data_IF_032991182138
#
_entry.id   IF_032991182138
#
_cell.length_a   1.000
_cell.length_b   1.000
_cell.length_c   1.000
_cell.angle_alpha   90.00
_cell.angle_beta   90.00
_cell.angle_gamma   90.00
#
_symmetry.space_group_name_H-M   'P 1'
#
loop_
_entity.id
_entity.type
_entity.pdbx_description
1 polymer ?
#
# COMPACT_ATOMS: atom_id res chain seq x y z
N UNK A 1 -18.05 -4.43 4.52
CA UNK A 1 -17.94 -3.29 5.70
C UNK A 1 -18.51 -1.58 5.33
N UNK A 2 -19.50 -0.97 5.98
CA UNK A 2 -19.43 -0.09 5.11
C UNK A 2 -19.35 1.09 5.91
N UNK A 3 -18.47 2.05 5.35
CA UNK A 3 -17.81 3.30 5.73
C UNK A 3 -18.50 4.63 6.21
N UNK A 4 -19.88 4.32 6.21
CA UNK A 4 -20.61 5.71 6.16
C UNK A 4 -20.73 6.94 7.41
N UNK A 5 -20.35 5.78 8.64
CA UNK A 5 -20.09 6.39 10.02
C UNK A 5 -18.66 7.07 10.09
N UNK A 6 -17.71 6.70 8.93
CA UNK A 6 -16.53 7.18 8.58
C UNK A 6 -16.43 8.33 8.79
N UNK A 7 -16.01 9.64 9.71
CA UNK A 7 -16.11 11.28 9.46
C UNK A 7 -14.52 11.63 8.77
N UNK A 8 -15.11 13.14 8.71
CA UNK A 8 -13.82 13.93 7.80
C UNK A 8 -12.68 14.02 8.33
N UNK A 9 -12.34 13.23 9.15
CA UNK A 9 -11.27 13.01 10.74
C UNK A 9 -10.11 12.52 8.78
N UNK A 10 -11.14 10.98 8.52
CA UNK A 10 -10.10 10.15 7.88
C UNK A 10 -10.20 10.65 6.46
N UNK A 11 -10.83 11.44 5.92
CA UNK A 11 -10.94 12.15 4.67
C UNK A 11 -9.44 12.18 4.05
N UNK A 12 -8.86 12.16 3.16
CA UNK A 12 -7.60 13.22 2.11
C UNK A 12 -7.59 14.04 2.12
N UNK A 13 -9.04 14.88 1.88
CA UNK A 13 -8.83 16.34 1.59
C UNK A 13 -8.45 16.95 2.96
N UNK A 14 -8.89 16.83 4.04
CA UNK A 14 -9.04 17.39 5.11
C UNK A 14 -7.43 18.20 5.40
N UNK A 15 -7.01 19.45 5.94
CA UNK A 15 -5.80 19.91 6.23
C UNK A 15 -5.81 19.82 8.14
N UNK A 16 -4.93 18.91 8.50
CA UNK A 16 -4.80 19.13 9.68
C UNK A 16 -3.62 20.02 10.38
N UNK A 17 -3.20 20.45 10.07
CA UNK A 17 -2.09 21.50 9.74
C UNK A 17 -2.18 22.50 10.72
N UNK A 18 -1.39 22.58 12.11
CA UNK A 18 -1.83 24.08 12.48
C UNK A 18 -2.80 24.79 13.50
N UNK A 19 -3.96 23.55 13.43
CA UNK A 19 -5.42 23.97 13.87
C UNK A 19 -5.54 23.35 15.01
N UNK A 20 -4.90 22.10 15.73
CA UNK A 20 -4.92 21.14 16.91
C UNK A 20 -4.44 22.03 18.06
N UNK A 21 -5.23 22.28 18.88
CA UNK A 21 -4.91 22.99 20.46
C UNK A 21 -4.08 21.42 20.91
N UNK A 22 -2.81 21.47 21.66
CA UNK A 22 -1.55 20.39 21.46
C UNK A 22 -1.63 20.07 23.08
N UNK A 23 -2.74 20.12 23.74
CA UNK A 23 -2.63 20.00 25.56
C UNK A 23 -2.84 18.25 25.94
N UNK A 24 -3.07 17.42 24.70
CA UNK A 24 -3.65 16.04 25.06
C UNK A 24 -2.19 15.46 24.03
N UNK A 25 -0.98 15.11 24.42
CA UNK A 25 -0.16 14.36 24.37
C UNK A 25 -0.09 13.59 25.19
N UNK A 26 -0.13 12.24 24.64
CA UNK A 26 -0.87 10.91 25.65
C UNK A 26 0.19 10.43 27.09
N UNK A 27 1.06 11.51 27.48
CA UNK A 27 2.04 11.56 28.47
C UNK A 27 1.22 12.13 29.71
N UNK A 28 0.41 13.22 29.32
CA UNK A 28 -0.33 14.11 30.29
C UNK A 28 -1.53 14.14 30.63
N UNK A 29 -2.73 13.02 29.66
CA UNK A 29 -3.92 12.65 29.98
C UNK A 29 -4.10 12.35 31.47
N UNK A 30 -3.65 11.87 32.24
CA UNK A 30 -3.85 11.77 33.70
C UNK A 30 -3.57 12.79 34.14
N UNK A 31 -3.04 13.74 33.80
CA UNK A 31 -2.79 15.02 34.51
C UNK A 31 -3.96 16.36 34.51
N UNK A 32 -4.42 16.01 32.95
CA UNK A 32 -5.10 16.96 32.72
C UNK A 32 -6.79 16.79 32.90
N UNK A 33 -7.45 15.72 33.69
CA UNK A 33 -8.52 15.42 33.45
C UNK A 33 -9.21 16.01 35.42
N UNK A 34 -8.61 17.22 35.79
CA UNK A 34 -8.45 17.69 36.93
C UNK A 34 -8.93 19.54 35.99
N UNK A 35 -8.87 19.75 34.84
CA UNK A 35 -9.33 21.45 34.60
C UNK A 35 -10.24 21.00 33.30
N UNK A 36 -11.28 20.36 33.42
CA UNK A 36 -12.38 19.83 32.49
C UNK A 36 -13.59 21.21 33.14
N UNK A 37 -13.08 22.32 32.21
CA UNK A 37 -14.33 23.71 32.30
C UNK A 37 -15.40 22.66 31.91
N UNK A 38 -16.30 23.34 32.10
CA UNK A 38 -17.73 23.06 32.09
C UNK A 38 -18.75 22.48 31.07
N UNK A 39 -17.77 22.67 30.09
CA UNK A 39 -17.86 22.80 28.34
C UNK A 39 -17.34 21.68 27.36
N UNK A 40 -16.32 20.90 28.47
CA UNK A 40 -15.84 19.86 27.73
C UNK A 40 -15.54 19.31 26.32
N UNK A 41 -15.05 20.38 25.73
CA UNK A 41 -14.11 19.42 24.37
C UNK A 41 -12.84 20.26 24.26
N UNK A 42 -12.27 19.77 24.48
CA UNK A 42 -10.85 19.87 23.12
C UNK A 42 -11.03 19.55 21.29
N UNK A 43 -11.70 21.05 21.16
CA UNK A 43 -11.97 20.48 19.91
C UNK A 43 -10.92 20.53 18.72
N UNK A 44 -10.89 19.82 18.04
CA UNK A 44 -10.07 19.43 17.02
C UNK A 44 -10.56 20.36 15.92
N UNK A 45 -10.14 21.22 14.93
CA UNK A 45 -10.65 22.18 14.20
C UNK A 45 -10.29 21.99 13.00
N UNK A 46 -10.33 21.76 11.71
CA UNK A 46 -9.66 21.52 10.50
C UNK A 46 -10.58 22.17 9.30
N UNK A 47 -9.83 22.04 8.30
CA UNK A 47 -10.02 23.12 7.14
C UNK A 47 -10.50 21.75 5.55
N UNK A 48 -11.83 21.66 4.80
CA UNK A 48 -11.34 20.63 3.76
C UNK A 48 -10.91 22.00 2.38
N UNK A 49 -10.15 21.25 1.87
CA UNK A 49 -9.55 21.51 0.36
C UNK A 49 -10.79 21.31 -1.00
N UNK A 50 -12.04 20.87 -0.49
CA UNK A 50 -12.97 20.43 -1.30
C UNK A 50 -14.02 21.61 -0.93
N UNK A 51 -14.27 21.31 0.49
CA UNK A 51 -15.33 22.29 0.78
C UNK A 51 -14.55 23.56 1.63
N UNK A 52 -14.51 24.65 0.61
CA UNK A 52 -13.73 25.87 1.22
C UNK A 52 -15.13 26.96 2.38
N UNK A 53 -16.19 26.19 1.72
CA UNK A 53 -17.32 27.01 2.37
C UNK A 53 -17.74 26.81 3.67
N UNK A 54 -16.82 25.58 4.18
CA UNK A 54 -17.43 25.00 5.68
C UNK A 54 -16.25 25.92 6.65
N UNK A 55 -15.56 26.78 5.99
CA UNK A 55 -14.66 27.44 6.84
C UNK A 55 -13.61 26.49 7.69
N UNK A 56 -13.58 27.02 8.89
CA UNK A 56 -12.90 25.91 10.25
C UNK A 56 -14.04 25.16 10.89
N UNK A 57 -14.40 24.23 10.69
CA UNK A 57 -15.23 22.88 11.44
C UNK A 57 -14.57 21.79 12.35
N UNK A 58 -15.32 21.20 13.09
CA UNK A 58 -15.26 19.64 13.85
C UNK A 58 -14.93 18.60 12.46
N UNK A 59 -14.00 18.05 12.38
CA UNK A 59 -13.91 17.23 11.41
C UNK A 59 -14.24 15.42 11.85
N UNK A 60 -15.13 15.70 13.13
CA UNK A 60 -16.20 14.50 13.39
C UNK A 60 -17.43 14.80 13.60
N UNK A 61 -17.95 15.87 12.84
CA UNK A 61 -18.87 16.58 12.94
C UNK A 61 -19.90 15.59 11.24
N UNK A 62 -18.96 15.62 10.56
CA UNK A 62 -19.93 15.76 9.58
C UNK A 62 -19.46 14.12 8.91
N UNK A 63 -20.33 12.93 8.08
CA UNK A 63 -20.09 11.41 8.14
C UNK A 63 -19.93 11.40 6.62
N UNK A 64 -19.25 10.39 6.30
CA UNK A 64 -19.08 10.38 4.60
C UNK A 64 -20.46 10.21 3.65
N UNK A 65 -21.91 9.59 4.73
CA UNK A 65 -23.06 9.65 4.46
C UNK A 65 -23.06 11.03 4.12
N UNK A 66 -23.22 12.10 4.89
CA UNK A 66 -23.25 13.04 4.90
C UNK A 66 -22.86 14.36 4.01
N UNK A 67 -21.51 13.84 3.62
CA UNK A 67 -20.88 14.99 2.65
C UNK A 67 -20.99 14.34 1.22
N UNK A 68 -20.96 15.53 0.78
CA UNK A 68 -21.56 15.66 -0.72
C UNK A 68 -20.22 14.88 -1.95
N UNK A 69 -19.21 15.14 -1.12
CA UNK A 69 -18.09 15.35 -1.91
C UNK A 69 -17.60 13.35 -2.02
N UNK A 70 -18.65 12.71 -0.88
CA UNK A 70 -18.36 11.25 -1.10
C UNK A 70 -19.78 10.89 -1.96
N UNK A 71 -19.54 9.24 -2.84
CA UNK A 71 -20.15 8.95 -3.05
C UNK A 71 -20.77 7.13 -2.91
N UNK A 72 -21.57 7.04 -3.00
CA UNK A 72 -22.05 5.49 -2.66
C UNK A 72 -21.88 4.58 -3.69
N UNK A 73 -20.64 3.72 -3.49
CA UNK A 73 -20.24 2.55 -4.74
C UNK A 73 -20.27 1.23 -3.86
N UNK A 74 -20.20 -0.19 -4.71
CA UNK A 74 -20.44 -1.37 -3.94
C UNK A 74 -19.75 -1.74 -2.76
N UNK A 75 -18.50 -1.17 -3.29
CA UNK A 75 -17.09 -0.86 -1.87
C UNK A 75 -17.84 -0.18 -0.63
N UNK A 76 -18.81 0.71 -0.40
CA UNK A 76 -19.20 1.45 0.72
C UNK A 76 -18.85 3.22 -0.11
N UNK A 77 -18.55 4.17 0.55
CA UNK A 77 -18.00 5.42 -0.25
C UNK A 77 -16.84 5.83 -0.66
N UNK A 78 -16.77 6.36 -2.04
CA UNK A 78 -15.70 7.19 -2.37
C UNK A 78 -15.71 8.13 -2.49
N UNK A 79 -14.40 8.85 -2.27
CA UNK A 79 -14.52 10.48 -2.48
C UNK A 79 -14.96 10.77 -4.24
N UNK A 80 -15.63 11.52 -4.92
CA UNK A 80 -15.39 12.24 -6.21
C UNK A 80 -14.30 11.97 -6.58
N UNK A 81 -14.30 11.82 -8.21
CA UNK A 81 -12.96 11.98 -8.71
C UNK A 81 -11.48 12.05 -8.04
N UNK A 82 -11.47 10.93 -7.17
CA UNK A 82 -10.57 11.07 -6.08
C UNK A 82 -9.13 10.28 -7.01
N UNK A 83 -8.16 11.30 -6.61
CA UNK A 83 -7.00 11.61 -7.18
C UNK A 83 -5.88 10.33 -6.46
N UNK A 84 -5.40 8.86 -7.12
CA UNK A 84 -4.62 8.14 -6.78
C UNK A 84 -3.80 7.93 -7.81
N UNK A 85 -2.21 8.13 -7.35
CA UNK A 85 -1.06 7.66 -7.78
C UNK A 85 -0.76 6.28 -7.37
N UNK A 86 -0.16 5.49 -8.47
CA UNK A 86 0.41 4.15 -8.45
C UNK A 86 1.76 4.12 -8.78
N UNK A 87 2.60 3.77 -8.18
CA UNK A 87 4.20 3.88 -7.96
C UNK A 87 4.18 2.45 -8.19
N UNK A 88 4.83 2.23 -9.37
CA UNK A 88 4.94 0.67 -10.13
C UNK A 88 3.29 -0.25 -10.69
N UNK A 89 2.68 0.99 -11.82
CA UNK A 89 1.56 0.59 -11.90
C UNK A 89 1.82 -0.05 -13.48
N UNK A 90 3.10 -0.29 -13.95
CA UNK A 90 3.21 -1.65 -15.01
C UNK A 90 2.98 -3.04 -14.41
N UNK A 91 3.36 -3.21 -13.04
CA UNK A 91 2.90 -4.35 -12.28
C UNK A 91 2.09 -5.18 -12.54
N UNK A 92 2.02 -6.47 -11.51
CA UNK A 92 1.21 -7.13 -11.50
C UNK A 92 -0.57 -7.16 -11.03
N UNK A 93 0.11 -6.09 -10.20
CA UNK A 93 -1.01 -5.48 -9.04
C UNK A 93 -1.25 -3.81 -9.72
N UNK A 94 -0.10 -3.13 -9.65
CA UNK A 94 -0.18 -1.69 -10.15
C UNK A 94 -1.22 -1.47 -11.35
N UNK A 95 -1.37 -2.85 -12.59
CA UNK A 95 -1.96 -2.05 -13.53
C UNK A 95 -3.24 -2.64 -13.50
N UNK A 96 -3.71 -3.93 -12.72
CA UNK A 96 -4.84 -4.18 -12.67
C UNK A 96 -5.81 -3.16 -11.38
N UNK A 97 -4.99 -2.76 -10.23
CA UNK A 97 -5.55 -1.55 -9.38
C UNK A 97 -6.00 -0.39 -9.96
N UNK A 98 -4.89 0.17 -11.31
CA UNK A 98 -5.06 1.20 -11.98
C UNK A 98 -6.15 1.17 -12.70
N UNK A 99 -6.91 -0.10 -13.70
CA UNK A 99 -7.93 -0.16 -14.36
C UNK A 99 -9.33 -0.03 -13.48
N UNK A 100 -9.06 -1.20 -12.30
CA UNK A 100 -10.24 -0.88 -11.74
C UNK A 100 -10.66 0.56 -10.47
N UNK A 101 -9.88 0.84 -10.40
CA UNK A 101 -9.95 2.49 -9.97
C UNK A 101 -10.40 3.17 -10.79
N UNK A 102 -9.98 3.16 -11.82
CA UNK A 102 -10.47 3.64 -12.91
C UNK A 102 -11.92 3.60 -13.39
N UNK A 103 -12.23 2.76 -13.90
CA UNK A 103 -13.70 2.01 -13.79
C UNK A 103 -14.62 2.74 -12.71
N UNK A 104 -14.24 2.51 -11.12
CA UNK A 104 -14.84 3.63 -10.16
C UNK A 104 -14.73 4.72 -10.28
N UNK A 105 -14.34 5.61 -11.36
CA UNK A 105 -14.54 6.95 -11.43
C UNK A 105 -13.10 7.66 -10.48
N UNK A 106 -12.09 7.05 -10.42
CA UNK A 106 -11.37 7.32 -9.52
C UNK A 106 -10.61 8.49 -11.24
N UNK A 107 -9.45 9.41 -10.53
CA UNK A 107 -8.31 9.96 -11.28
C UNK A 107 -6.97 9.06 -11.15
N UNK A 108 -6.85 8.40 -12.31
CA UNK A 108 -5.06 7.53 -11.71
C UNK A 108 -4.49 8.25 -12.92
N UNK A 109 -3.21 8.62 -11.87
CA UNK A 109 -1.78 8.69 -12.58
C UNK A 109 -1.12 7.44 -11.67
N UNK A 110 0.15 7.19 -12.40
CA UNK A 110 1.37 6.54 -12.46
C UNK A 110 2.36 6.57 -12.51
N UNK A 111 3.40 5.68 -11.94
CA UNK A 111 4.92 5.74 -12.87
C UNK A 111 5.68 4.40 -12.47
N UNK A 112 6.30 3.72 -13.42
CA UNK A 112 6.49 3.11 -13.49
C UNK A 112 8.44 2.92 -14.17
N UNK A 113 9.62 2.24 -14.32
CA UNK A 113 10.55 2.12 -14.18
C UNK A 113 10.82 1.38 -15.52
N UNK A 114 10.25 0.40 -15.62
CA UNK A 114 10.20 -0.82 -16.31
C UNK A 114 11.11 -2.12 -15.74
N UNK A 115 11.57 -1.97 -14.60
CA UNK A 115 12.69 -2.95 -13.92
C UNK A 115 12.26 -4.16 -14.31
N UNK A 116 10.63 -4.18 -13.58
CA UNK A 116 9.71 -5.47 -13.28
C UNK A 116 10.12 -6.48 -14.22
N UNK A 117 10.14 -5.68 -16.05
CA UNK A 117 10.28 -6.48 -16.95
C UNK A 117 11.62 -7.22 -17.38
N UNK A 118 12.38 -6.19 -17.20
CA UNK A 118 14.41 -5.99 -17.35
C UNK A 118 14.60 -7.34 -16.04
N UNK A 119 14.09 -7.58 -14.92
CA UNK A 119 14.31 -8.73 -14.22
C UNK A 119 14.09 -9.72 -14.33
N UNK A 120 13.02 -10.17 -14.93
CA UNK A 120 12.79 -11.20 -15.92
C UNK A 120 13.55 -11.68 -17.07
N UNK A 121 13.89 -10.61 -17.77
CA UNK A 121 14.32 -11.25 -18.89
C UNK A 121 15.79 -11.56 -18.65
N UNK A 122 16.77 -10.69 -17.46
CA UNK A 122 17.61 -11.11 -16.99
C UNK A 122 17.84 -12.47 -16.73
N UNK A 123 16.70 -13.21 -15.74
CA UNK A 123 16.53 -14.36 -15.56
C UNK A 123 16.49 -15.13 -16.63
N UNK A 124 15.76 -15.07 -17.82
CA UNK A 124 15.46 -15.57 -18.97
C UNK A 124 13.92 -16.42 -18.95
N UNK A 125 13.08 -15.57 -17.56
CA UNK A 125 11.80 -16.21 -17.83
C UNK A 125 11.57 -15.18 -18.54
N UNK A 126 9.84 -15.77 -18.83
CA UNK A 126 8.54 -15.09 -19.43
C UNK A 126 7.77 -15.18 -18.62
N UNK A 127 6.66 -14.11 -18.89
CA UNK A 127 5.35 -14.30 -18.48
C UNK A 127 4.67 -15.32 -19.46
N UNK A 128 3.84 -16.33 -18.45
CA UNK A 128 2.83 -17.05 -19.59
C UNK A 128 1.50 -16.27 -20.74
N UNK A 129 1.41 -15.39 -19.79
CA UNK A 129 0.14 -14.06 -20.89
C UNK A 129 1.06 -13.33 -21.52
N UNK A 130 0.93 -12.62 -23.11
CA UNK A 130 1.84 -12.39 -23.02
C UNK A 130 1.04 -10.61 -22.88
N UNK A 131 2.10 -9.75 -22.15
CA UNK A 131 1.72 -8.53 -21.80
C UNK A 131 2.23 -7.26 -23.19
N UNK A 132 1.44 -6.25 -23.54
CA UNK A 132 1.02 -5.53 -24.24
C UNK A 132 2.24 -4.14 -23.74
N UNK A 133 3.01 -3.47 -24.33
CA UNK A 133 3.63 -1.94 -23.97
C UNK A 133 3.08 -0.83 -23.38
N UNK A 134 3.36 -0.52 -22.40
CA UNK A 134 2.54 0.65 -21.79
C UNK A 134 1.82 1.56 -22.59
N UNK A 135 1.67 1.57 -23.85
CA UNK A 135 1.18 2.44 -24.58
C UNK A 135 0.14 1.92 -25.16
N UNK A 136 0.18 0.66 -25.62
CA UNK A 136 -1.02 -0.14 -25.97
C UNK A 136 -1.78 -0.24 -25.11
N UNK A 137 -1.42 -0.74 -23.72
CA UNK A 137 -2.40 -0.41 -22.27
C UNK A 137 -3.33 0.50 -22.10
N UNK A 138 -2.17 1.62 -22.24
CA UNK A 138 -3.36 3.21 -22.23
C UNK A 138 -4.32 3.11 -23.65
N UNK A 139 -3.74 3.10 -24.56
CA UNK A 139 -4.79 3.27 -25.43
C UNK A 139 -6.17 2.35 -25.20
N UNK A 140 -5.58 0.54 -25.29
CA UNK A 140 -6.86 -0.05 -24.81
C UNK A 140 -7.34 0.59 -23.60
N UNK A 141 -6.92 0.73 -22.64
CA UNK A 141 -7.59 1.74 -21.35
C UNK A 141 -9.25 2.31 -21.91
N UNK A 142 -8.44 3.48 -22.36
CA UNK A 142 -9.39 4.56 -22.87
C UNK A 142 -10.40 4.29 -24.16
N UNK A 143 -10.40 3.07 -24.97
CA UNK A 143 -10.84 2.68 -25.86
C UNK A 143 -11.74 1.41 -25.22
N UNK A 144 -11.41 0.88 -24.36
CA UNK A 144 -12.51 -0.47 -24.18
C UNK A 144 -13.16 0.02 -22.91
N UNK A 145 -12.49 0.55 -22.11
CA UNK A 145 -12.90 1.24 -20.90
C UNK A 145 -13.31 2.63 -20.51
N UNK A 146 -12.96 3.22 -21.10
CA UNK A 146 -13.55 5.02 -21.74
C UNK A 146 -12.55 5.55 -20.37
N UNK A 147 -11.45 4.91 -19.92
CA UNK A 147 -10.90 5.70 -18.47
C UNK A 147 -9.42 6.06 -19.10
N UNK A 148 -9.43 7.13 -18.61
CA UNK A 148 -7.96 7.98 -19.02
C UNK A 148 -6.58 7.57 -17.40
N UNK A 149 -5.50 7.08 -18.10
CA UNK A 149 -4.40 6.79 -17.20
C UNK A 149 -3.05 7.89 -17.57
N UNK A 150 -3.02 8.70 -16.21
CA UNK A 150 -1.86 9.84 -16.88
C UNK A 150 -0.54 8.62 -16.10
N UNK A 151 0.34 8.38 -17.60
CA UNK A 151 1.21 7.52 -16.69
C UNK A 151 2.67 8.21 -17.21
N UNK A 152 3.74 8.47 -16.64
CA UNK A 152 5.00 8.17 -16.80
C UNK A 152 6.62 7.81 -15.94
N UNK A 153 6.98 7.38 -17.22
CA UNK A 153 8.34 6.45 -17.02
C UNK A 153 8.89 7.25 -16.12
N UNK A 154 9.29 6.76 -14.59
CA UNK A 154 10.00 7.19 -14.27
C UNK A 154 10.88 6.88 -12.60
N UNK A 155 12.14 6.06 -12.75
CA UNK A 155 12.77 5.42 -11.78
C UNK A 155 12.37 6.31 -9.95
N UNK A 156 11.52 5.86 -9.03
CA UNK A 156 11.31 6.49 -7.61
C UNK A 156 12.72 6.57 -7.17
N UNK A 157 13.73 5.75 -7.37
CA UNK A 157 15.03 5.93 -6.45
C UNK A 157 15.91 6.98 -7.04
N UNK A 158 16.09 7.24 -8.29
CA UNK A 158 16.88 7.89 -8.87
C UNK A 158 16.67 9.04 -9.69
N UNK A 159 15.15 9.60 -9.94
CA UNK A 159 14.80 9.98 -10.19
C UNK A 159 13.55 11.32 -10.04
N UNK A 160 13.91 11.52 -8.40
CA UNK A 160 13.11 12.03 -7.48
C UNK A 160 12.26 13.39 -7.76
N UNK A 161 13.58 13.94 -8.35
CA UNK A 161 12.66 15.94 -8.74
C UNK A 161 11.78 15.53 -9.75
N UNK A 162 11.87 14.27 -10.66
CA UNK A 162 10.82 14.59 -11.82
C UNK A 162 9.29 13.95 -10.87
N UNK A 163 9.74 13.00 -9.98
CA UNK A 163 8.66 12.38 -9.17
C UNK A 163 8.11 13.59 -8.03
N UNK A 164 8.98 14.30 -7.74
CA UNK A 164 8.27 15.39 -7.22
C UNK A 164 7.49 16.33 -7.94
N UNK A 165 7.84 16.61 -8.84
CA UNK A 165 7.16 17.24 -10.23
C UNK A 165 5.60 16.78 -9.97
N UNK A 166 6.12 15.48 -10.92
CA UNK A 166 4.57 14.92 -10.87
C UNK A 166 3.80 14.51 -9.82
N UNK A 167 4.28 14.81 -8.53
CA UNK A 167 3.25 14.43 -7.16
C UNK A 167 2.65 15.84 -7.51
N UNK A 168 3.35 17.01 -7.46
CA UNK A 168 3.26 18.11 -7.01
C UNK A 168 2.05 19.11 -8.29
N UNK A 169 2.33 18.90 -9.58
CA UNK A 169 1.05 18.73 -10.64
C UNK A 169 -0.01 17.66 -9.98
N UNK A 170 -0.06 16.32 -9.68
CA UNK A 170 -1.48 16.01 -9.73
C UNK A 170 -2.01 16.63 -8.35
N UNK A 171 -1.10 16.17 -7.18
CA UNK A 171 -1.70 16.02 -6.00
C UNK A 171 -2.31 15.16 -5.64
N UNK A 172 -1.69 14.18 -5.67
CA UNK A 172 -2.67 13.03 -5.51
C UNK A 172 -3.12 12.90 -3.61
N UNK A 173 -4.17 12.39 -3.69
CA UNK A 173 -4.98 11.83 -2.23
C UNK A 173 -4.41 10.90 -1.94
N UNK A 174 -4.38 9.87 -2.53
CA UNK A 174 -3.70 8.85 -2.48
C UNK A 174 -2.58 8.08 -3.44
N UNK A 175 -1.45 7.62 -2.65
CA UNK A 175 -0.06 7.22 -3.51
C UNK A 175 -0.16 5.78 -2.87
N UNK A 176 -0.61 4.86 -3.95
CA UNK A 176 -0.42 3.75 -3.50
C UNK A 176 0.90 2.86 -4.03
N UNK A 177 1.95 2.67 -3.57
CA UNK A 177 3.26 1.92 -3.69
C UNK A 177 3.63 0.55 -3.68
N UNK A 178 3.52 0.35 -4.96
CA UNK A 178 4.16 -0.83 -5.06
C UNK A 178 4.96 -1.03 -5.57
N UNK A 179 5.63 -0.13 -6.36
CA UNK A 179 7.19 0.48 -6.99
C UNK A 179 8.57 -0.24 -6.41
N UNK A 180 8.54 -1.28 -6.10
CA UNK A 180 9.79 -2.20 -5.82
C UNK A 180 9.74 -3.32 -6.10
N UNK A 181 10.93 -3.99 -6.04
CA UNK A 181 11.04 -5.87 -5.88
C UNK A 181 10.75 -6.28 -5.27
N UNK A 182 9.57 -7.15 -5.78
CA UNK A 182 8.62 -8.50 -4.82
C UNK A 182 9.41 -9.31 -4.82
N UNK A 183 10.60 -10.06 -4.95
CA UNK A 183 11.22 -11.11 -4.95
C UNK A 183 11.80 -11.51 -4.06
N UNK A 184 11.74 -12.76 -3.32
CA UNK A 184 12.35 -13.05 -2.48
C UNK A 184 13.99 -13.68 -3.18
N UNK A 185 13.43 -14.91 -4.02
CA UNK A 185 14.40 -15.72 -5.02
C UNK A 185 15.56 -14.42 -4.96
N UNK A 186 14.90 -13.68 -6.12
CA UNK A 186 15.58 -12.50 -6.83
C UNK A 186 16.88 -11.49 -5.60
N UNK A 187 16.10 -11.37 -4.97
CA UNK A 187 17.00 -11.13 -3.57
C UNK A 187 18.26 -11.86 -3.00
N UNK A 188 18.31 -13.09 -3.52
CA UNK A 188 19.19 -14.15 -2.48
C UNK A 188 19.94 -14.27 -3.78
N UNK A 189 19.73 -14.35 -5.24
CA UNK A 189 20.66 -14.51 -6.16
C UNK A 189 22.50 -14.39 -5.84
N UNK A 190 22.65 -13.39 -5.33
CA UNK A 190 24.11 -12.55 -4.77
C UNK A 190 24.54 -11.68 -3.72
N UNK A 191 25.48 -10.74 -3.91
CA UNK A 191 25.74 -9.91 -2.61
C UNK A 191 25.39 -8.76 -3.73
N UNK A 192 25.04 -8.38 -5.07
CA UNK A 192 24.77 -7.33 -5.76
C UNK A 192 23.12 -7.23 -5.92
N UNK A 193 22.67 -8.21 -6.29
CA UNK A 193 21.19 -8.30 -5.88
C UNK A 193 20.52 -7.69 -4.58
N UNK A 194 21.33 -8.32 -3.42
CA UNK A 194 20.85 -8.55 -2.29
C UNK A 194 21.04 -6.66 -2.14
N UNK A 195 22.07 -6.08 -2.18
CA UNK A 195 22.41 -4.60 -2.08
C UNK A 195 21.38 -3.84 -3.21
N UNK A 196 20.93 -4.51 -4.14
CA UNK A 196 20.04 -3.52 -5.12
C UNK A 196 18.66 -3.76 -4.84
N UNK A 197 18.26 -4.49 -4.22
CA UNK A 197 16.99 -4.78 -3.81
C UNK A 197 16.55 -3.92 -2.62
N UNK A 198 17.61 -4.28 -1.62
CA UNK A 198 17.55 -3.28 -0.44
C UNK A 198 18.06 -1.40 -0.38
N UNK A 199 18.21 -1.79 -1.44
CA UNK A 199 18.59 0.29 -1.97
C UNK A 199 17.58 0.31 -2.86
N UNK A 200 17.34 -0.05 -3.74
CA UNK A 200 15.90 0.06 -4.87
C UNK A 200 14.76 0.60 -3.74
N UNK A 201 13.98 -0.48 -2.66
CA UNK A 201 13.39 -0.72 -2.19
C UNK A 201 13.15 0.72 -1.04
N UNK A 202 14.18 0.39 -0.53
CA UNK A 202 14.23 0.97 1.14
C UNK A 202 14.17 2.57 0.84
N UNK A 203 15.98 2.99 -0.07
CA UNK A 203 15.51 4.51 -0.35
C UNK A 203 14.78 5.00 -1.03
N UNK A 204 13.88 4.32 -2.14
CA UNK A 204 13.19 4.48 -2.64
C UNK A 204 11.50 4.72 -1.73
N UNK A 205 11.27 4.12 -1.32
CA UNK A 205 10.16 4.12 -0.10
C UNK A 205 10.70 5.37 0.86
N UNK A 206 11.83 6.02 1.20
CA UNK A 206 12.34 7.11 2.02
C UNK A 206 11.92 8.31 1.09
N UNK A 207 12.56 7.96 0.09
CA UNK A 207 12.47 9.26 -1.27
C UNK A 207 11.19 9.75 -1.13
N UNK A 208 9.86 8.82 -1.63
CA UNK A 208 8.97 8.92 -1.55
C UNK A 208 8.23 9.88 -0.18
N UNK A 209 8.44 9.32 0.90
CA UNK A 209 8.23 9.35 2.33
C UNK A 209 8.58 11.35 2.64
N UNK A 210 9.89 11.64 2.27
CA UNK A 210 9.89 12.89 2.11
C UNK A 210 9.79 13.76 1.03
N UNK A 211 9.20 13.29 -0.09
CA UNK A 211 8.19 14.08 -1.46
C UNK A 211 6.96 14.39 -1.20
N UNK A 212 6.09 13.18 0.50
CA UNK A 212 4.68 13.48 0.62
C UNK A 212 5.21 14.36 1.76
N UNK A 213 5.64 14.52 2.72
CA UNK A 213 6.03 15.60 3.97
C UNK A 213 6.12 16.89 3.16
N UNK A 214 7.04 17.35 1.81
CA UNK A 214 7.26 18.62 1.13
C UNK A 214 6.14 19.26 0.19
N UNK A 215 5.38 18.25 0.10
CA UNK A 215 4.39 18.63 -1.09
C UNK A 215 2.95 18.48 -1.10
N UNK A 216 2.49 16.74 -0.68
CA UNK A 216 1.14 16.70 -0.18
C UNK A 216 1.33 15.87 1.03
N UNK A 217 1.84 16.37 2.08
CA UNK A 217 1.65 15.80 3.92
C UNK A 217 0.16 15.39 3.81
N UNK A 218 -1.20 15.62 3.45
CA UNK A 218 -2.42 15.29 3.62
C UNK A 218 -2.36 13.67 2.54
N UNK A 219 -1.48 13.62 1.80
CA UNK A 219 -2.04 12.29 0.98
C UNK A 219 -1.65 11.07 1.74
N UNK A 220 -3.07 9.81 1.64
CA UNK A 220 -2.53 8.77 2.25
C UNK A 220 -1.69 8.26 1.43
N UNK A 221 -0.60 7.13 2.02
CA UNK A 221 0.09 6.33 1.80
C UNK A 221 -0.54 5.11 1.86
N UNK A 222 -1.02 4.07 0.90
CA UNK A 222 -1.11 2.62 0.71
C UNK A 222 0.05 1.79 0.39
N UNK A 223 1.36 1.97 1.12
CA UNK A 223 2.23 0.57 1.12
C UNK A 223 1.61 -0.91 1.19
N UNK A 224 2.27 -1.58 0.28
CA UNK A 224 2.43 -2.69 0.26
C UNK A 224 3.26 -3.63 1.56
N UNK A 225 3.01 -3.77 2.19
CA UNK A 225 4.11 -4.89 3.52
C UNK A 225 3.71 -5.96 2.55
N UNK A 226 4.42 -6.90 3.96
CA UNK A 226 4.16 -8.41 3.59
C UNK A 226 4.01 -9.03 4.70
N UNK A 227 2.81 -10.41 4.51
CA UNK A 227 2.91 -11.15 6.03
C UNK A 227 4.70 -12.06 6.10
N UNK A 228 5.45 -12.25 5.48
CA UNK A 228 6.86 -12.05 5.29
C UNK A 228 7.68 -11.59 5.93
N UNK A 229 7.09 -10.35 6.46
CA UNK A 229 7.60 -9.21 7.84
C UNK A 229 7.46 -10.52 8.92
N UNK A 230 6.59 -11.21 9.42
CA UNK A 230 6.50 -11.81 10.46
C UNK A 230 7.39 -13.16 10.38
N UNK A 231 7.58 -14.05 9.33
CA UNK A 231 8.32 -14.65 9.46
C UNK A 231 7.27 -16.27 9.77
N UNK A 232 7.64 -16.87 10.67
CA UNK A 232 6.99 -18.15 10.63
C UNK A 232 7.37 -18.59 12.25
N UNK A 233 6.96 -17.63 13.59
CA UNK A 233 7.36 -17.40 14.68
C UNK A 233 7.27 -18.51 15.59
N UNK A 234 8.69 -19.15 15.92
CA UNK A 234 9.39 -20.52 16.53
C UNK A 234 8.20 -20.87 17.72
N UNK A 235 7.98 -19.53 18.36
CA UNK A 235 7.25 -19.29 19.92
C UNK A 235 5.95 -20.11 19.81
N UNK A 236 5.28 -20.09 18.36
CA UNK A 236 4.23 -20.40 17.97
C UNK A 236 2.57 -19.25 18.67
N UNK A 237 3.37 -17.79 18.61
CA UNK A 237 2.54 -17.05 18.84
C UNK A 237 1.68 -16.74 17.79
N UNK A 238 0.47 -16.04 17.96
CA UNK A 238 -0.26 -15.49 16.98
C UNK A 238 0.50 -14.77 16.37
N UNK A 239 -0.30 -14.30 15.16
CA UNK A 239 0.12 -12.88 14.02
C UNK A 239 -0.83 -11.84 14.82
N UNK A 240 -0.37 -10.62 14.51
CA UNK A 240 -1.04 -9.36 15.06
C UNK A 240 -1.21 -8.40 13.66
N UNK A 241 -2.37 -7.80 13.56
CA UNK A 241 -2.55 -6.92 12.38
C UNK A 241 -1.02 -5.32 12.79
N UNK A 242 0.30 -6.12 12.53
CA UNK A 242 1.02 -4.90 12.33
C UNK A 242 1.29 -4.45 14.00
N UNK A 243 0.46 -4.05 14.78
CA UNK A 243 0.78 -3.95 16.48
C UNK A 243 0.47 -4.74 17.20
N UNK A 244 0.79 -4.71 18.37
CA UNK A 244 -0.02 -5.54 19.72
C UNK A 244 -1.09 -4.81 19.86
N UNK A 245 -2.53 -5.44 20.21
CA UNK A 245 -3.24 -5.35 20.65
C UNK A 245 -3.42 -3.75 22.02
N UNK A 246 -4.43 -3.34 22.64
CA UNK A 246 -4.10 -2.22 23.64
C UNK A 246 -4.20 -2.80 24.67
N UNK A 247 -4.82 -4.59 24.84
CA UNK A 247 -4.68 -5.36 26.25
C UNK A 247 -3.32 -5.91 26.38
N UNK A 248 -2.69 -6.39 25.05
CA UNK A 248 -1.46 -7.06 25.04
C UNK A 248 -0.62 -6.92 26.29
N UNK A 249 -0.02 -7.85 27.22
CA UNK A 249 0.61 -7.85 27.88
C UNK A 249 1.97 -8.48 28.09
N UNK A 250 2.55 -8.94 28.30
CA UNK A 250 4.28 -9.19 28.93
C UNK A 250 4.61 -9.25 30.59
N UNK A 251 4.34 -10.59 30.46
CA UNK A 251 5.00 -11.31 31.94
C UNK A 251 6.02 -11.32 32.40
N UNK A 252 7.15 -11.14 32.80
CA UNK A 252 8.31 -11.53 33.23
C UNK A 252 8.78 -11.41 34.78
N UNK A 253 8.84 -12.35 35.12
CA UNK A 253 8.90 -12.47 36.52
C UNK A 253 7.59 -12.10 37.32
N UNK A 254 7.87 -10.96 38.32
CA UNK A 254 6.83 -10.69 39.35
C UNK A 254 6.39 -9.46 38.90
N UNK A 255 6.92 -8.82 37.19
CA UNK A 255 6.31 -7.56 36.81
C UNK A 255 5.33 -7.37 35.59
N UNK A 256 4.81 -7.04 35.36
CA UNK A 256 3.70 -6.78 34.07
C UNK A 256 4.07 -5.65 33.30
N UNK A 257 3.97 -5.69 31.91
CA UNK A 257 4.49 -4.58 31.37
C UNK A 257 3.10 -4.62 30.25
N UNK A 258 2.59 -3.45 29.60
CA UNK A 258 1.88 -3.62 28.37
C UNK A 258 2.90 -3.42 27.55
N UNK A 259 1.98 -3.95 26.32
CA UNK A 259 3.12 -4.20 24.71
C UNK A 259 2.29 -3.40 23.94
N UNK A 260 0.34 -2.61 24.47
CA UNK A 260 -0.11 -1.78 23.66
C UNK A 260 0.56 -1.13 22.32
N UNK A 261 0.02 -1.20 21.50
CA UNK A 261 0.74 0.03 20.54
C UNK A 261 2.14 -0.36 20.14
N UNK A 262 2.98 -0.83 20.23
CA UNK A 262 4.21 -1.64 20.13
C UNK A 262 4.36 -2.40 19.08
N UNK A 263 5.19 -2.21 18.24
CA UNK A 263 5.44 -3.05 16.64
C UNK A 263 5.43 -4.31 16.98
N UNK A 264 4.75 -5.52 16.51
CA UNK A 264 5.10 -7.01 16.74
C UNK A 264 6.57 -7.30 16.31
N UNK A 265 7.00 -8.30 16.92
CA UNK A 265 8.18 -8.78 16.12
C UNK A 265 8.36 -8.89 15.17
N UNK A 266 9.49 -8.78 14.25
CA UNK A 266 9.35 -9.14 12.73
C UNK A 266 10.50 -10.30 12.59
N UNK A 267 10.31 -11.29 11.91
CA UNK A 267 11.37 -12.63 11.41
C UNK A 267 11.31 -13.08 9.97
N UNK A 268 11.73 -12.00 9.03
CA UNK A 268 11.96 -11.92 7.58
C UNK A 268 12.54 -12.92 7.27
N UNK A 269 12.82 -13.78 6.43
CA UNK A 269 12.92 -15.05 5.82
C UNK A 269 13.68 -14.88 4.23
N UNK A 270 14.09 -13.43 3.98
CA UNK A 270 14.75 -13.43 2.27
C UNK A 270 15.62 -11.75 2.65
N UNK A 271 16.49 -11.37 2.05
CA UNK A 271 16.46 -9.94 1.78
C UNK A 271 15.38 -9.01 1.03
N UNK A 272 14.59 -9.48 0.41
CA UNK A 272 13.47 -8.74 -0.17
C UNK A 272 12.13 -8.58 0.93
N UNK A 273 12.23 -9.51 1.91
CA UNK A 273 11.11 -9.24 3.15
C UNK A 273 11.70 -8.35 4.43
N UNK A 274 13.44 -8.54 4.15
CA UNK A 274 14.19 -7.48 5.23
C UNK A 274 13.48 -5.94 4.63
N UNK A 275 13.98 -6.38 3.19
CA UNK A 275 13.69 -4.44 2.99
C UNK A 275 12.35 -3.95 3.16
N UNK A 276 11.30 -5.12 3.08
CA UNK A 276 9.59 -4.71 3.67
C UNK A 276 9.92 -4.16 5.29
N UNK A 277 10.38 -5.07 5.96
CA UNK A 277 10.57 -4.71 7.52
C UNK A 277 10.99 -3.19 7.57
N UNK A 278 12.04 -2.90 6.75
CA UNK A 278 12.87 -1.78 7.04
C UNK A 278 11.75 -0.46 6.67
N UNK A 279 10.88 -0.51 5.02
CA UNK A 279 10.04 0.23 5.02
C UNK A 279 8.77 0.62 5.94
N UNK A 280 8.61 -0.49 6.87
CA UNK A 280 7.40 -0.02 7.73
C UNK A 280 7.83 0.26 8.67
N UNK A 281 9.46 0.25 9.58
CA UNK A 281 10.07 1.32 10.52
C UNK A 281 10.27 2.31 9.69
N UNK A 282 10.36 2.59 8.26
CA UNK A 282 10.72 4.38 8.11
C UNK A 282 9.59 5.17 8.00
N UNK A 283 8.64 4.74 7.63
CA UNK A 283 7.19 4.69 7.42
C UNK A 283 6.58 4.92 8.80
N UNK A 284 6.56 3.89 9.81
CA UNK A 284 5.78 4.50 11.41
C UNK A 284 6.51 5.66 11.70
N UNK A 285 7.92 6.03 11.36
CA UNK A 285 8.59 7.17 12.14
C UNK A 285 8.66 8.41 11.42
N UNK A 286 7.54 8.21 9.85
CA UNK A 286 7.99 9.53 8.95
C UNK A 286 6.22 9.85 9.54
N UNK A 287 5.13 8.78 10.05
CA UNK A 287 3.72 8.72 10.34
C UNK A 287 3.99 9.91 11.81
N UNK A 288 4.85 9.28 12.98
CA UNK A 288 4.80 9.64 14.13
C UNK A 288 5.50 11.26 13.94
N UNK A 289 6.76 11.85 13.43
CA UNK A 289 7.06 12.93 13.65
C UNK A 289 6.72 13.86 12.41
N UNK A 290 6.20 13.37 11.18
CA UNK A 290 5.44 14.21 10.05
C UNK A 290 4.26 14.22 9.98
N UNK A 291 3.35 13.04 11.08
CA UNK A 291 1.87 13.39 10.87
C UNK A 291 1.27 12.46 9.32
N UNK A 292 2.38 12.21 8.96
CA UNK A 292 1.77 11.26 7.46
C UNK A 292 0.90 10.27 7.66
N UNK A 293 -0.04 10.23 7.16
CA UNK A 293 -1.04 9.10 7.19
C UNK A 293 -0.57 7.68 6.30
N UNK A 294 -0.46 6.95 6.68
CA UNK A 294 -0.17 5.74 6.12
C UNK A 294 -0.96 4.45 6.42
N UNK A 295 -1.19 3.24 5.67
CA UNK A 295 -2.00 1.75 5.74
C UNK A 295 -1.04 0.93 4.83
N UNK A 296 -0.48 0.08 6.16
CA UNK A 296 0.50 -0.79 5.40
C UNK A 296 -0.24 -2.26 5.80
N UNK A 297 -0.59 -2.48 3.85
CA UNK A 297 -0.92 -3.98 3.70
C UNK A 297 -0.29 -5.00 3.55
N UNK A 298 -0.56 -5.76 4.42
CA UNK A 298 0.43 -7.00 5.04
C UNK A 298 -0.06 -7.77 4.39
N UNK A 299 -0.15 -7.71 2.78
CA UNK A 299 -0.47 -8.85 1.60
C UNK A 299 0.08 -10.70 2.10
N UNK A 300 -1.00 -11.79 1.68
CA UNK A 300 -0.69 -12.73 1.50
C UNK A 300 -0.37 -13.20 0.30
N UNK A 301 -0.44 -14.57 -0.43
CA UNK A 301 0.61 -14.83 -1.55
C UNK A 301 -0.91 -14.35 -2.36
N UNK A 302 -0.26 -13.75 -3.79
CA UNK A 302 -1.74 -13.65 -4.50
C UNK A 302 -1.97 -14.48 -5.55
N UNK A 303 -2.93 -15.22 -5.84
CA UNK A 303 -3.62 -15.89 -7.06
C UNK A 303 -4.40 -15.64 -8.26
N UNK A 304 -3.84 -16.27 -9.47
CA UNK A 304 -4.56 -16.07 -10.39
C UNK A 304 -4.78 -15.11 -11.33
N UNK A 305 -4.87 -14.45 -12.62
CA UNK A 305 -4.58 -13.51 -13.48
C UNK A 305 -5.92 -12.73 -13.86
N UNK A 306 -6.67 -13.72 -13.82
CA UNK A 306 -8.56 -12.58 -14.17
C UNK A 306 -8.88 -11.61 -12.99
N UNK A 307 -9.61 -10.75 -13.93
CA UNK A 307 -10.34 -9.88 -13.22
C UNK A 307 -11.52 -9.16 -14.32
N UNK A 308 -12.43 -8.69 -14.21
CA UNK A 308 -13.44 -8.20 -15.12
C UNK A 308 -12.75 -6.81 -16.37
N UNK A 309 -12.16 -6.27 -15.67
CA UNK A 309 -10.98 -5.53 -16.54
C UNK A 309 -10.15 -6.03 -17.38
N UNK A 310 -9.56 -6.80 -16.92
CA UNK A 310 -8.10 -7.39 -17.44
C UNK A 310 -8.87 -8.08 -18.93
N UNK A 311 -10.02 -8.72 -18.28
CA UNK A 311 -10.42 -9.85 -19.51
C UNK A 311 -11.00 -9.18 -20.84
N UNK A 312 -11.30 -7.68 -21.21
CA UNK A 312 -12.12 -7.34 -22.19
C UNK A 312 -11.21 -7.40 -22.58
N UNK A 313 -10.18 -7.15 -22.69
CA UNK A 313 -9.11 -6.61 -23.70
C UNK A 313 -7.80 -7.14 -23.80
N UNK A 314 -7.35 -8.29 -24.61
CA UNK A 314 -5.89 -8.84 -24.66
C UNK A 314 -4.80 -7.96 -24.35
N UNK A 315 -5.03 -6.67 -24.79
CA UNK A 315 -4.00 -5.60 -24.46
C UNK A 315 -3.94 -5.20 -23.17
N UNK A 316 -4.82 -5.28 -22.42
CA UNK A 316 -5.45 -4.96 -20.74
C UNK A 316 -4.77 -6.24 -19.74
N UNK A 317 -4.20 -7.28 -20.02
CA UNK A 317 -3.91 -8.69 -19.79
C UNK A 317 -2.51 -8.07 -18.68
N UNK A 318 -2.80 -8.51 -17.51
CA UNK A 318 -1.83 -8.52 -16.29
C UNK A 318 -0.83 -9.33 -17.21
N UNK A 319 0.36 -9.75 -16.20
CA UNK A 319 1.47 -10.75 -16.23
C UNK A 319 0.88 -11.66 -15.44
N UNK A 320 1.23 -13.20 -15.51
CA UNK A 320 1.31 -14.13 -14.91
C UNK A 320 2.40 -14.69 -14.40
N UNK A 321 2.99 -15.08 -13.65
CA UNK A 321 4.72 -15.35 -13.78
C UNK A 321 4.43 -17.10 -13.12
N UNK A 322 5.27 -17.76 -13.11
CA UNK A 322 5.65 -19.58 -13.42
C UNK A 322 6.95 -20.30 -13.00
N UNK A 323 7.74 -19.01 -13.21
CA UNK A 323 9.17 -19.19 -12.57
C UNK A 323 9.54 -19.19 -11.67
N UNK A 324 10.74 -19.24 -11.46
CA UNK A 324 11.52 -19.70 -9.84
C UNK A 324 11.39 -18.52 -9.04
N UNK A 325 11.49 -17.67 -9.83
CA UNK A 325 12.14 -16.19 -9.36
C UNK A 325 11.20 -15.40 -9.40
N UNK A 326 10.00 -15.62 -9.88
CA UNK A 326 9.01 -14.27 -9.80
C UNK A 326 7.68 -15.20 -9.45
N UNK A 327 7.67 -16.35 -10.07
CA UNK A 327 6.28 -17.49 -9.70
C UNK A 327 6.13 -17.97 -8.59
N UNK A 328 4.82 -17.17 -7.82
CA UNK A 328 3.92 -17.93 -6.74
C UNK A 328 4.02 -19.27 -6.61
N UNK A 329 3.39 -19.90 -5.54
CA UNK A 329 3.26 -21.42 -5.82
C UNK A 329 1.91 -21.94 -6.25
N UNK A 330 0.81 -21.21 -5.78
CA UNK A 330 -0.35 -21.63 -6.90
C UNK A 330 -0.31 -21.63 -8.59
N UNK A 331 0.62 -20.28 -8.94
CA UNK A 331 0.30 -19.80 -10.09
C UNK A 331 1.51 -21.10 -11.05
N UNK A 332 2.59 -21.46 -10.36
CA UNK A 332 3.55 -22.32 -10.71
C UNK A 332 2.97 -23.51 -10.94
N UNK A 333 1.98 -24.42 -9.51
CA UNK A 333 1.39 -25.83 -9.37
C UNK A 333 0.15 -25.65 -10.33
N UNK A 334 -0.71 -24.98 -10.77
CA UNK A 334 -1.34 -24.77 -11.81
C UNK A 334 -0.94 -24.94 -13.35
N UNK A 335 0.17 -23.79 -13.38
CA UNK A 335 0.88 -24.07 -14.59
C UNK A 335 1.42 -25.72 -14.90
N UNK A 336 1.87 -26.02 -13.30
CA UNK A 336 2.74 -27.62 -13.43
C UNK A 336 1.71 -28.82 -13.77
N UNK A 337 0.53 -28.34 -13.42
CA UNK A 337 -0.34 -29.46 -13.37
C UNK A 337 -1.24 -29.73 -14.69
N UNK A 338 -1.08 -28.37 -15.73
CA UNK A 338 -1.78 -28.16 -17.02
C UNK A 338 -0.98 -28.56 -17.93
N UNK A 339 0.91 -28.41 -17.70
CA UNK A 339 1.60 -29.24 -18.74
C UNK A 339 2.02 -30.74 -18.40
N UNK A 340 1.41 -30.98 -17.51
CA UNK A 340 1.77 -32.62 -16.75
C UNK A 340 3.49 -32.58 -15.93
N UNK A 341 3.64 -31.49 -15.53
CA UNK A 341 4.81 -31.53 -14.93
C UNK A 341 4.56 -32.48 -13.14
N UNK A 342 5.18 -32.82 -12.28
CA UNK A 342 5.01 -32.96 -10.72
C UNK A 342 5.14 -32.11 -10.32
N UNK A 343 3.91 -31.28 -9.01
CA UNK A 343 4.37 -30.45 -8.25
C UNK A 343 5.78 -30.22 -7.47
N UNK A 344 6.07 -28.90 -7.90
CA UNK A 344 7.70 -28.97 -6.75
C UNK A 344 7.26 -28.38 -5.58
N UNK A 345 6.89 -29.40 -4.82
CA UNK A 345 6.84 -28.99 -3.36
C UNK A 345 8.45 -29.14 -2.91
N UNK A 346 9.00 -28.19 -2.21
CA UNK A 346 10.05 -27.06 -1.24
C UNK A 346 10.29 -28.08 0.24
N UNK A 347 10.62 -29.02 0.10
CA UNK A 347 11.08 -29.88 1.15
C UNK A 347 10.24 -30.33 2.06
N UNK A 348 9.76 -30.61 2.87
CA UNK A 348 8.37 -31.47 3.56
C UNK A 348 7.36 -31.18 2.99
N UNK A 349 6.78 -29.96 1.88
CA UNK A 349 5.75 -29.06 1.97
C UNK A 349 4.58 -28.71 2.94
N UNK A 350 5.13 -28.63 4.78
CA UNK A 350 4.77 -27.75 5.69
C UNK A 350 4.30 -26.55 5.70
N UNK A 351 4.41 -25.92 4.82
CA UNK A 351 4.69 -24.29 4.85
C UNK A 351 3.02 -23.74 4.48
N UNK A 352 2.62 -23.20 5.79
CA UNK A 352 1.37 -22.78 5.63
C UNK A 352 1.50 -21.18 5.76
N UNK A 353 0.46 -20.27 4.71
CA UNK A 353 0.81 -19.08 3.99
C UNK A 353 -0.96 -18.63 4.14
N UNK A 354 -1.22 -17.77 4.29
CA UNK A 354 -2.03 -16.90 3.54
C UNK A 354 -2.53 -16.14 1.87
N UNK A 355 -3.48 -16.65 1.68
CA UNK A 355 -3.37 -16.65 -0.24
C UNK A 355 -4.94 -15.62 -0.39
N UNK A 356 -4.36 -15.15 -1.05
CA UNK A 356 -5.58 -14.30 -1.71
C UNK A 356 -5.68 -13.94 -3.10
N UNK A 357 -7.17 -14.41 -3.62
CA UNK A 357 -7.19 -14.02 -4.98
C UNK A 357 -6.95 -12.55 -5.32
N UNK A 358 -6.39 -12.43 -6.98
CA UNK A 358 -5.87 -10.84 -7.62
C UNK A 358 -7.29 -10.41 -7.48
N UNK A 359 -8.51 -10.75 -7.39
CA UNK A 359 -9.77 -10.07 -7.45
C UNK A 359 -9.99 -9.46 -6.05
N UNK A 360 -9.80 -10.29 -5.08
CA UNK A 360 -9.93 -9.55 -3.28
C UNK A 360 -8.97 -8.89 -3.11
N UNK A 361 -7.70 -9.32 -3.61
CA UNK A 361 -6.39 -8.10 -4.00
C UNK A 361 -6.64 -6.73 -4.47
N UNK A 362 -7.41 -6.17 -5.39
CA UNK A 362 -8.10 -4.82 -5.70
C UNK A 362 -8.81 -3.75 -4.61
#
# INVERSE_FOLDING_TARGET
MHNSNCTCWNCPAIDLAGKVDFRACGQSAEKFEKRIDEDGSSQVMAECKRRPELGLFDPMAITFEQCPEWRETPYGYLLKDMRVMILGIDGYLGWTLALWLGELGCNVSGVDNYSRRDWVKERGAHTVVPIARMTERLHAAKEVLGIEINFRQINILNERDRLKEFIDEVKPEVIVHYGECPSAPYSMIDVDHAIAVQKNNVLGTLGVLFIMRDVVPESSLVKLGTMGEYGTPLTGRPLFEGMFPADAVLKWDNREWSLGGELTPRDPVSFYHISKVQDTYNIVEACKYWWLRSYDVMQGVICGVHTDQVSRDPRLRTRLDIDEWFGTVINRFVAQAVIGLPLTLYGAGEQIRGFIPLEDAM
#
